data_IF_518353021478
#
_entry.id   IF_518353021478
#
_cell.length_a   1.000
_cell.length_b   1.000
_cell.length_c   1.000
_cell.angle_alpha   90.00
_cell.angle_beta   90.00
_cell.angle_gamma   90.00
#
_symmetry.space_group_name_H-M   'P 1'
#
loop_
_entity.id
_entity.type
_entity.pdbx_description
1 polymer ?
#
# COMPACT_ATOMS: atom_id res chain seq x y z
N UNK A 1 14.33 5.91 6.47
CA UNK A 1 13.36 6.24 7.28
C UNK A 1 13.52 4.96 8.43
N UNK A 2 13.09 5.26 9.77
CA UNK A 2 12.88 4.49 10.66
C UNK A 2 11.56 3.58 10.61
N UNK A 3 11.37 2.39 10.57
CA UNK A 3 10.36 1.77 10.93
C UNK A 3 10.04 1.66 12.75
N UNK A 4 8.44 1.89 12.48
CA UNK A 4 8.41 1.56 14.04
C UNK A 4 6.83 0.44 14.37
N UNK A 5 6.93 -0.19 15.42
CA UNK A 5 6.01 -1.52 15.65
C UNK A 5 4.45 -0.05 15.64
N UNK A 6 3.19 -0.39 14.89
CA UNK A 6 1.74 -0.30 15.06
C UNK A 6 1.39 -0.20 16.54
N UNK A 7 1.88 -1.01 16.86
CA UNK A 7 1.17 -1.39 18.43
C UNK A 7 1.61 -0.98 19.79
N UNK A 8 3.07 -0.77 19.37
CA UNK A 8 4.15 -0.53 20.77
C UNK A 8 4.48 1.11 20.38
N UNK A 9 5.02 1.01 19.12
CA UNK A 9 5.89 2.36 18.52
C UNK A 9 7.23 2.46 19.08
N UNK A 10 7.81 1.32 19.17
CA UNK A 10 9.01 1.21 19.58
C UNK A 10 9.76 1.17 18.07
N UNK A 11 11.07 2.14 17.84
CA UNK A 11 11.48 1.64 16.87
C UNK A 11 12.38 0.61 16.54
N UNK A 12 12.02 -0.05 14.82
CA UNK A 12 12.56 -1.19 14.88
C UNK A 12 13.82 -1.93 14.24
N UNK A 13 13.79 -0.90 12.43
CA UNK A 13 14.69 -1.12 11.71
C UNK A 13 14.46 0.43 11.11
N UNK A 14 15.94 0.53 10.62
CA UNK A 14 15.99 1.50 9.13
C UNK A 14 15.74 0.80 8.46
N UNK A 15 15.11 1.91 7.22
CA UNK A 15 14.58 1.40 6.08
C UNK A 15 14.74 2.67 4.57
N UNK A 16 14.60 2.20 3.39
CA UNK A 16 14.76 2.85 2.34
C UNK A 16 13.57 3.22 2.16
N UNK A 17 12.77 4.19 1.87
CA UNK A 17 11.62 4.28 1.15
C UNK A 17 11.22 3.58 -0.28
N UNK A 18 11.97 3.49 -0.56
CA UNK A 18 12.78 3.34 -2.41
C UNK A 18 12.41 1.74 -2.70
N UNK A 19 13.06 0.88 -1.80
CA UNK A 19 13.39 -0.19 -1.33
C UNK A 19 11.67 -0.95 -0.99
N UNK A 20 10.80 -0.74 -0.32
CA UNK A 20 9.57 -1.02 0.19
C UNK A 20 8.53 -1.14 -1.00
N UNK A 21 9.05 -2.14 -1.93
CA UNK A 21 7.99 -2.47 -2.70
C UNK A 21 7.46 -4.11 -2.38
N UNK A 22 5.93 -4.28 -2.43
CA UNK A 22 5.91 -6.21 -2.53
C UNK A 22 6.68 -6.70 -3.57
N UNK A 23 6.94 -7.97 -3.06
CA UNK A 23 6.82 -9.16 -1.77
C UNK A 23 7.96 -8.19 -0.81
N UNK A 24 7.29 -7.76 0.18
CA UNK A 24 8.17 -7.26 1.33
C UNK A 24 9.01 -8.50 1.89
N UNK A 25 10.28 -8.22 2.18
CA UNK A 25 10.90 -8.91 2.53
C UNK A 25 11.84 -8.96 3.74
N UNK A 26 12.22 -9.15 4.90
CA UNK A 26 12.89 -9.00 5.97
C UNK A 26 14.00 -8.25 6.06
N UNK A 27 14.89 -8.75 4.68
CA UNK A 27 15.89 -8.36 4.30
C UNK A 27 16.14 -6.21 3.66
N UNK A 28 15.11 -5.46 3.79
CA UNK A 28 14.91 -4.52 3.26
C UNK A 28 14.98 -3.51 4.74
N UNK A 29 14.88 -4.05 5.94
CA UNK A 29 15.01 -3.74 6.82
C UNK A 29 16.47 -3.89 7.68
N UNK A 30 17.00 -2.78 7.92
CA UNK A 30 18.49 -2.72 8.50
C UNK A 30 18.41 -2.09 9.85
N UNK A 31 19.54 -2.67 10.12
CA UNK A 31 19.86 -2.47 11.98
C UNK A 31 19.66 -0.77 11.85
N UNK A 32 19.23 -0.10 13.17
CA UNK A 32 19.13 1.04 13.36
C UNK A 32 20.62 2.27 13.61
N UNK A 33 21.45 1.08 14.36
CA UNK A 33 22.89 1.66 14.22
C UNK A 33 24.01 0.51 13.44
N UNK A 34 24.69 1.43 12.66
CA UNK A 34 25.92 0.17 12.43
C UNK A 34 26.70 -0.41 13.54
N UNK A 35 26.39 -1.34 13.07
CA UNK A 35 27.63 -2.69 13.94
C UNK A 35 27.06 -3.31 14.53
N UNK A 36 25.49 -3.14 14.83
CA UNK A 36 24.59 -4.35 15.27
C UNK A 36 24.02 -5.16 14.33
N UNK A 37 23.45 -6.23 14.52
CA UNK A 37 22.56 -7.17 13.80
C UNK A 37 21.84 -6.59 13.50
N UNK A 38 20.92 -7.18 12.22
CA UNK A 38 19.41 -6.97 11.91
C UNK A 38 18.76 -7.16 12.94
N UNK A 39 17.33 -6.29 12.60
CA UNK A 39 16.09 -6.42 13.43
C UNK A 39 15.37 -7.82 13.27
N UNK A 40 15.66 -8.67 11.77
CA UNK A 40 15.42 -9.63 11.17
C UNK A 40 16.30 -10.12 10.59
N UNK A 41 15.78 -11.57 10.43
CA UNK A 41 16.85 -12.39 10.41
C UNK A 41 16.26 -12.24 8.35
N UNK A 42 17.55 -12.28 7.69
CA UNK A 42 17.11 -12.22 6.19
C UNK A 42 16.26 -12.88 5.20
N UNK A 43 16.24 -14.02 5.59
CA UNK A 43 15.55 -15.00 5.34
C UNK A 43 13.81 -15.63 5.72
N UNK A 44 13.85 -14.76 6.65
CA UNK A 44 12.43 -14.71 7.12
C UNK A 44 11.36 -13.96 6.27
N UNK A 45 10.19 -14.68 6.07
CA UNK A 45 9.51 -14.32 5.24
C UNK A 45 8.60 -12.77 6.13
N UNK A 46 7.73 -11.75 5.66
CA UNK A 46 7.58 -10.34 5.98
C UNK A 46 6.64 -10.93 7.26
N UNK A 47 5.68 -11.60 6.88
CA UNK A 47 4.56 -12.26 7.80
C UNK A 47 5.16 -12.71 9.01
N UNK A 48 5.79 -13.05 8.70
CA UNK A 48 6.90 -13.96 9.66
C UNK A 48 7.57 -12.65 10.81
N UNK A 49 7.94 -11.65 10.55
CA UNK A 49 8.79 -10.79 11.03
C UNK A 49 8.01 -10.37 12.26
N UNK A 50 8.98 -10.00 13.71
CA UNK A 50 7.99 -9.90 14.89
C UNK A 50 9.07 -8.66 15.79
N UNK A 51 7.98 -7.66 16.37
CA UNK A 51 8.69 -6.39 17.03
C UNK A 51 9.90 -6.93 17.63
N UNK A 52 10.89 -6.21 18.08
CA UNK A 52 12.15 -7.07 18.83
C UNK A 52 11.40 -6.67 20.18
N UNK A 53 10.49 -5.96 20.57
CA UNK A 53 10.04 -5.53 21.76
C UNK A 53 8.57 -6.37 22.70
N UNK A 54 7.81 -5.73 21.55
CA UNK A 54 6.95 -6.54 21.65
C UNK A 54 6.24 -8.00 21.14
N UNK A 55 6.83 -8.13 20.88
CA UNK A 55 6.70 -9.98 19.95
C UNK A 55 5.32 -9.72 18.72
N UNK A 56 4.79 -8.87 18.66
CA UNK A 56 3.75 -8.65 17.43
C UNK A 56 4.34 -8.37 16.08
N UNK A 57 3.55 -8.36 15.04
CA UNK A 57 3.86 -7.91 13.93
C UNK A 57 3.86 -6.84 13.60
N UNK A 58 4.98 -6.33 12.88
CA UNK A 58 5.14 -4.60 13.24
C UNK A 58 3.52 -3.78 12.26
N UNK A 59 3.73 -4.07 11.46
CA UNK A 59 1.75 -3.91 10.98
C UNK A 59 0.47 -3.58 12.09
N UNK A 60 0.70 -4.34 12.70
CA UNK A 60 -0.63 -5.08 13.33
C UNK A 60 -1.18 -5.73 12.78
N UNK A 61 -2.32 -6.24 13.64
CA UNK A 61 -3.50 -7.74 12.57
C UNK A 61 -4.43 -6.70 12.25
N UNK A 62 -4.91 -5.58 12.39
CA UNK A 62 -6.14 -4.99 12.15
C UNK A 62 -5.46 -4.79 10.34
N UNK A 63 -6.97 -4.80 9.19
CA UNK A 63 -6.76 -5.23 8.02
C UNK A 63 -6.37 -3.98 7.25
N UNK A 64 -6.51 -2.53 7.25
CA UNK A 64 -5.84 -1.63 7.44
C UNK A 64 -4.58 -1.45 7.16
N UNK A 65 -4.59 -2.21 8.10
CA UNK A 65 -2.40 -1.77 7.97
C UNK A 65 -1.52 -2.81 7.44
N UNK A 66 -2.55 -4.17 6.41
CA UNK A 66 -1.57 -4.53 5.05
C UNK A 66 -1.08 -3.67 4.66
N UNK A 67 -1.34 -2.57 4.33
CA UNK A 67 -1.00 -1.49 2.88
C UNK A 67 -0.30 -0.57 3.65
N UNK A 68 0.14 -0.66 4.62
CA UNK A 68 0.66 0.63 5.39
C UNK A 68 2.26 0.00 6.27
N UNK A 69 2.98 0.46 6.41
CA UNK A 69 3.88 0.51 7.74
C UNK A 69 3.64 2.59 8.26
N UNK A 70 4.12 2.13 9.77
CA UNK A 70 4.45 2.82 10.76
C UNK A 70 5.49 3.47 10.68
N UNK A 71 6.28 4.57 10.67
CA UNK A 71 7.58 5.28 10.55
C UNK A 71 7.57 6.13 11.50
N UNK A 72 9.40 6.68 11.31
CA UNK A 72 8.94 7.82 12.04
C UNK A 72 8.51 9.14 11.53
N UNK A 73 8.47 9.04 10.32
CA UNK A 73 7.54 10.05 9.33
C UNK A 73 5.90 9.81 9.60
N UNK A 74 5.80 9.17 10.04
CA UNK A 74 4.27 8.55 10.02
C UNK A 74 3.45 7.31 9.58
N UNK A 75 2.23 7.02 8.98
CA UNK A 75 1.56 6.25 7.86
C UNK A 75 1.97 6.31 6.90
N UNK A 76 3.01 5.49 6.41
CA UNK A 76 3.73 5.05 4.96
C UNK A 76 2.96 4.24 4.19
N UNK A 77 2.54 4.37 2.86
CA UNK A 77 1.51 3.47 2.01
C UNK A 77 2.32 2.76 1.86
N UNK A 78 2.01 0.89 1.52
CA UNK A 78 2.96 0.52 0.44
C UNK A 78 2.79 0.36 -0.78
N UNK A 79 2.93 0.23 -1.55
CA UNK A 79 2.11 0.34 -3.07
C UNK A 79 1.24 -1.49 -3.25
N UNK A 80 0.42 -1.27 -3.66
CA UNK A 80 -0.48 -2.27 -3.63
C UNK A 80 0.28 -2.99 -4.70
N UNK A 81 0.14 -4.55 -4.46
CA UNK A 81 0.26 -5.53 -5.14
C UNK A 81 -0.09 -5.14 -6.41
N UNK A 82 0.65 -4.51 -7.95
CA UNK A 82 -0.10 -4.34 -9.34
C UNK A 82 -0.75 -5.42 -9.52
N UNK A 83 -2.13 -4.56 -9.60
CA UNK A 83 -3.63 -5.51 -10.00
C UNK A 83 -2.84 -5.29 -11.37
N UNK A 84 -2.73 -6.48 -12.61
CA UNK A 84 -2.83 -6.50 -13.80
C UNK A 84 -3.40 -5.49 -14.52
N UNK A 85 -2.60 -4.70 -14.86
CA UNK A 85 -3.03 -3.75 -15.31
C UNK A 85 -3.69 -3.92 -16.66
N UNK A 86 -5.03 -3.43 -16.63
CA UNK A 86 -5.87 -3.51 -17.98
C UNK A 86 -5.47 -1.86 -18.29
N UNK A 87 -4.30 -2.06 -19.17
CA UNK A 87 -3.96 -1.01 -20.34
C UNK A 87 -5.20 -0.39 -20.73
N UNK A 88 -4.80 0.78 -20.77
CA UNK A 88 -5.40 2.03 -21.43
C UNK A 88 -7.01 1.80 -21.84
N UNK A 89 -7.54 2.70 -21.27
CA UNK A 89 -8.15 4.05 -22.23
C UNK A 89 -8.64 5.04 -22.12
N UNK A 90 -7.72 6.51 -21.59
CA UNK A 90 -8.01 7.79 -21.80
C UNK A 90 -7.77 8.05 -23.16
N UNK A 91 -8.89 8.82 -23.55
CA UNK A 91 -8.82 9.85 -24.16
C UNK A 91 -9.83 10.95 -23.65
N UNK A 92 -8.89 11.84 -23.15
CA UNK A 92 -9.06 13.69 -23.39
C UNK A 92 -9.91 13.86 -24.57
N UNK A 93 -11.06 14.57 -24.42
CA UNK A 93 -11.01 15.64 -25.79
C UNK A 93 -12.57 15.99 -26.24
N UNK A 94 -12.95 16.97 -25.83
CA UNK A 94 -14.06 17.83 -27.01
C UNK A 94 -15.52 17.37 -26.99
N UNK A 95 -16.30 18.18 -26.00
CA UNK A 95 -17.39 19.05 -27.04
C UNK A 95 -18.08 18.15 -27.81
N UNK A 96 -19.52 18.00 -27.13
CA UNK A 96 -20.45 19.05 -28.37
C UNK A 96 -21.84 18.40 -28.35
N UNK A 97 -22.75 19.45 -27.44
CA UNK A 97 -24.03 18.49 -27.24
C UNK A 97 -24.47 18.98 -29.17
N UNK A 98 -25.60 18.07 -29.78
CA UNK A 98 -26.73 18.65 -30.46
C UNK A 98 -27.86 18.42 -29.70
N UNK A 99 -28.56 19.63 -29.90
CA UNK A 99 -30.40 19.49 -30.28
C UNK A 99 -30.89 19.05 -31.01
N UNK A 100 -31.99 18.20 -31.14
CA UNK A 100 -33.10 18.15 -32.30
C UNK A 100 -34.40 17.23 -32.36
N UNK A 101 -35.35 16.77 -31.42
CA UNK A 101 -36.88 17.35 -31.60
C UNK A 101 -36.89 16.78 -32.88
N UNK A 102 -38.84 15.95 -32.33
CA UNK A 102 -39.60 15.35 -32.87
C UNK A 102 -39.58 14.27 -33.67
N UNK A 103 -40.36 13.46 -34.09
CA UNK A 103 -41.99 13.46 -33.87
C UNK A 103 -42.55 11.92 -33.77
N UNK A 104 -43.85 12.03 -33.69
CA UNK A 104 -44.54 10.56 -33.11
C UNK A 104 -44.94 9.65 -34.24
N UNK A 105 -45.33 8.54 -34.18
CA UNK A 105 -47.03 8.45 -34.08
C UNK A 105 -47.91 7.95 -33.31
N UNK A 106 -48.91 8.18 -33.24
CA UNK A 106 -50.24 8.18 -32.47
C UNK A 106 -51.17 6.44 -33.21
N UNK A 107 -51.49 5.83 -32.04
CA UNK A 107 -52.42 4.11 -32.33
C UNK A 107 -53.28 4.04 -31.04
N UNK A 108 -54.50 4.51 -31.27
CA UNK A 108 -55.40 4.50 -31.07
C UNK A 108 -55.95 2.68 -30.82
N UNK A 109 -57.08 2.61 -29.49
CA UNK A 109 -57.93 2.09 -29.03
C UNK A 109 -57.14 1.02 -27.99
N UNK A 110 -57.68 0.81 -26.50
CA UNK A 110 -59.32 -0.11 -26.46
C UNK A 110 -59.64 0.77 -25.02
#
# INVERSE_FOLDING_TARGET
>A
MILRCRLCHAPIAACDPARLTPPLTSAVFEPLEPGFPPPFPPDVPWEAARCPQCRHHPQGYAPDGALSLETDQGTWPLPGPAQPETANADPKGHAAGPTTKRDAPNRRNR
#
